data_IF_547100570282
#
_entry.id   IF_547100570282
#
_cell.length_a   1.000
_cell.length_b   1.000
_cell.length_c   1.000
_cell.angle_alpha   90.00
_cell.angle_beta   90.00
_cell.angle_gamma   90.00
#
_symmetry.space_group_name_H-M   'P 1'
#
loop_
_entity.id
_entity.type
_entity.pdbx_description
1 polymer ?
#
# COMPACT_ATOMS: atom_id res chain seq x y z
N UNK A 1 -22.15 -4.16 -15.86
CA UNK A 1 -21.81 -2.69 -14.59
C UNK A 1 -21.90 -3.55 -13.79
N UNK A 2 -22.29 -4.53 -12.83
CA UNK A 2 -21.77 -5.54 -11.44
C UNK A 2 -20.62 -5.33 -11.48
N UNK A 3 -19.48 -5.64 -12.16
CA UNK A 3 -17.91 -5.71 -11.98
C UNK A 3 -17.22 -4.93 -11.22
N UNK A 4 -17.60 -3.60 -11.90
CA UNK A 4 -16.97 -2.41 -11.73
C UNK A 4 -17.31 -1.91 -10.56
N UNK A 5 -18.22 -2.19 -9.70
CA UNK A 5 -18.68 -2.03 -8.29
C UNK A 5 -18.17 -3.37 -7.35
N UNK A 6 -17.90 -4.00 -7.51
CA UNK A 6 -17.46 -5.38 -6.58
C UNK A 6 -15.84 -5.08 -5.67
N UNK A 7 -16.38 -5.02 -4.55
CA UNK A 7 -15.22 -4.19 -3.58
C UNK A 7 -13.52 -4.64 -4.16
N UNK A 8 -13.65 -6.28 -4.40
CA UNK A 8 -12.18 -6.27 -5.07
C UNK A 8 -11.43 -5.38 -6.34
N UNK A 9 -12.59 -5.08 -7.09
CA UNK A 9 -12.30 -3.91 -8.23
C UNK A 9 -11.50 -2.57 -7.90
N UNK A 10 -13.17 -2.14 -6.68
CA UNK A 10 -12.47 -0.56 -5.80
C UNK A 10 -11.17 -0.88 -4.99
N UNK A 11 -11.18 -1.80 -4.27
CA UNK A 11 -10.43 -1.59 -3.02
C UNK A 11 -8.93 -2.39 -3.70
N UNK A 12 -8.66 -3.08 -4.03
CA UNK A 12 -7.45 -3.74 -4.68
C UNK A 12 -7.27 -3.57 -6.19
N UNK A 13 -7.78 -3.38 -7.37
CA UNK A 13 -7.28 -3.35 -8.65
C UNK A 13 -7.34 -1.99 -8.63
N UNK A 14 -8.22 -1.23 -8.39
CA UNK A 14 -7.98 0.50 -8.12
C UNK A 14 -6.38 1.04 -8.07
N UNK A 15 -6.46 0.77 -6.45
CA UNK A 15 -5.11 0.99 -5.75
C UNK A 15 -3.86 0.28 -6.98
N UNK A 16 -3.67 -0.57 -7.01
CA UNK A 16 -2.90 -1.05 -8.41
C UNK A 16 -2.59 -0.70 -9.41
N UNK A 17 -3.93 -0.37 -10.06
CA UNK A 17 -3.79 0.83 -10.84
C UNK A 17 -3.22 2.03 -11.19
N UNK A 18 -3.50 2.64 -9.71
CA UNK A 18 -3.05 4.06 -9.78
C UNK A 18 -1.20 4.03 -9.02
N UNK A 19 -1.31 3.06 -8.93
CA UNK A 19 0.45 2.73 -8.33
C UNK A 19 1.23 2.85 -10.14
N UNK A 20 0.57 1.61 -10.49
CA UNK A 20 1.05 0.99 -11.64
C UNK A 20 1.22 2.28 -12.68
N UNK A 21 0.15 3.35 -12.64
CA UNK A 21 0.20 4.66 -13.46
C UNK A 21 1.11 5.32 -12.80
N UNK A 22 1.34 5.54 -11.98
CA UNK A 22 2.12 6.85 -10.97
C UNK A 22 3.28 6.15 -11.21
N UNK A 23 3.95 5.17 -11.55
CA UNK A 23 5.37 4.46 -11.94
C UNK A 23 5.35 5.15 -13.37
N UNK A 24 4.54 4.46 -13.84
CA UNK A 24 4.46 4.77 -15.44
C UNK A 24 4.47 6.42 -16.29
N UNK A 25 4.00 6.90 -15.40
CA UNK A 25 4.39 8.94 -15.47
C UNK A 25 5.72 9.05 -14.97
N UNK A 26 6.20 8.49 -14.27
CA UNK A 26 7.84 8.75 -13.65
C UNK A 26 8.42 8.04 -14.97
N UNK A 27 8.45 7.33 -15.17
CA UNK A 27 9.20 6.49 -16.42
C UNK A 27 9.01 7.60 -17.54
N UNK A 28 7.70 7.50 -18.37
CA UNK A 28 7.35 8.63 -19.40
C UNK A 28 7.95 9.93 -19.46
N UNK A 29 8.05 10.47 -18.43
CA UNK A 29 8.37 12.31 -17.47
C UNK A 29 9.58 11.65 -17.65
N UNK A 30 10.55 11.43 -17.90
CA UNK A 30 11.87 10.95 -17.83
C UNK A 30 12.69 10.98 -19.23
N UNK A 31 12.91 12.07 -19.46
CA UNK A 31 13.66 12.56 -20.84
C UNK A 31 15.07 12.01 -20.85
N UNK A 32 14.76 10.56 -20.93
CA UNK A 32 15.70 9.85 -20.65
C UNK A 32 16.05 8.87 -21.69
N UNK A 33 16.27 9.72 -22.76
CA UNK A 33 16.41 8.93 -24.45
C UNK A 33 16.69 7.43 -24.44
N UNK A 34 17.91 6.75 -24.07
CA UNK A 34 18.37 5.43 -24.03
C UNK A 34 18.68 4.43 -23.14
N UNK A 35 18.02 4.41 -21.98
CA UNK A 35 18.47 3.70 -20.63
C UNK A 35 17.24 3.70 -19.75
N UNK A 36 16.33 2.45 -20.41
CA UNK A 36 15.13 1.89 -19.65
C UNK A 36 15.94 0.71 -18.51
N UNK A 37 16.83 1.24 -17.76
CA UNK A 37 17.43 0.77 -16.27
C UNK A 37 16.49 1.39 -15.52
N UNK A 38 16.08 0.47 -14.42
CA UNK A 38 15.60 0.62 -13.05
C UNK A 38 16.32 1.42 -12.18
N UNK A 39 16.61 2.18 -12.06
CA UNK A 39 17.05 3.08 -11.20
C UNK A 39 16.25 2.90 -9.48
N UNK A 40 17.19 3.76 -9.10
CA UNK A 40 17.06 3.87 -7.07
C UNK A 40 15.26 4.66 -7.18
N UNK A 41 15.11 5.64 -8.11
CA UNK A 41 13.57 5.74 -7.75
C UNK A 41 12.67 5.13 -7.83
N UNK A 42 12.88 3.94 -8.68
CA UNK A 42 11.64 2.93 -8.81
C UNK A 42 11.61 2.21 -7.85
N UNK A 43 12.47 2.00 -6.89
CA UNK A 43 12.51 1.48 -5.70
C UNK A 43 11.13 1.34 -5.19
N UNK A 44 10.14 2.73 -5.48
CA UNK A 44 9.17 3.22 -4.69
C UNK A 44 7.65 2.52 -4.80
N UNK A 45 7.77 1.18 -6.18
CA UNK A 45 6.48 0.91 -5.84
C UNK A 45 5.76 0.31 -5.04
N UNK A 46 6.57 -1.03 -4.66
CA UNK A 46 6.04 -1.52 -3.21
C UNK A 46 5.65 -0.72 -1.87
N UNK A 47 6.61 0.42 -1.91
CA UNK A 47 6.56 1.52 -0.92
C UNK A 47 4.93 2.09 -1.28
N UNK A 48 4.78 2.46 -2.01
CA UNK A 48 3.55 3.39 -2.46
C UNK A 48 2.34 2.45 -2.96
N UNK A 49 2.48 0.95 -2.44
CA UNK A 49 1.12 0.42 -2.28
C UNK A 49 1.07 0.15 -0.96
N UNK A 50 2.32 -0.06 -0.39
CA UNK A 50 1.94 0.29 1.21
C UNK A 50 1.50 1.37 1.98
N UNK A 51 2.01 2.32 1.17
CA UNK A 51 1.44 3.60 1.90
C UNK A 51 -0.42 3.97 1.15
N UNK A 52 -1.01 3.33 -0.35
CA UNK A 52 -1.78 3.20 -0.78
C UNK A 52 -2.87 2.68 0.56
N UNK A 53 -1.98 1.52 0.43
CA UNK A 53 -2.91 0.34 1.74
C UNK A 53 -3.13 0.80 3.01
N UNK A 54 -2.50 1.86 3.53
CA UNK A 54 -2.33 2.44 4.72
C UNK A 54 -3.47 3.36 4.55
N UNK A 55 -3.21 4.26 3.76
CA UNK A 55 -4.64 5.39 3.68
C UNK A 55 -6.02 5.00 3.48
N UNK A 56 -6.03 3.65 2.97
CA UNK A 56 -7.35 3.05 2.65
C UNK A 56 -7.78 2.26 3.74
N UNK A 57 -7.34 1.66 4.98
CA UNK A 57 -6.89 1.25 5.76
C UNK A 57 -7.52 2.26 6.70
N UNK A 58 -7.59 3.61 6.83
CA UNK A 58 -7.39 4.98 7.73
C UNK A 58 -8.55 5.20 7.30
N UNK A 59 -8.61 5.81 6.11
CA UNK A 59 -10.10 5.90 5.97
C UNK A 59 -11.30 5.15 5.99
N UNK A 60 -11.14 3.39 5.71
CA UNK A 60 -12.65 2.42 6.56
C UNK A 60 -12.48 2.77 7.55
N UNK A 61 -11.49 2.42 8.10
CA UNK A 61 -11.50 3.12 9.95
C UNK A 61 -12.48 4.06 10.42
N UNK A 62 -12.04 5.23 9.76
CA UNK A 62 -12.90 6.08 10.15
C UNK A 62 -14.05 6.28 9.75
N UNK A 63 -14.17 5.88 8.55
CA UNK A 63 -15.77 5.35 8.34
C UNK A 63 -16.86 5.07 8.98
N UNK A 64 -15.86 3.23 9.51
CA UNK A 64 -16.73 2.76 10.18
C UNK A 64 -16.82 3.65 11.42
N UNK A 65 -15.67 4.04 12.36
CA UNK A 65 -15.86 5.02 13.69
C UNK A 65 -17.26 6.22 13.36
N UNK A 66 -16.88 6.52 12.33
CA UNK A 66 -18.47 7.38 12.38
C UNK A 66 -19.43 7.40 11.93
N UNK A 67 -20.01 6.02 11.48
CA UNK A 67 -21.19 5.86 11.52
C UNK A 67 -21.48 4.75 13.11
N UNK A 68 -20.46 4.45 13.65
CA UNK A 68 -21.19 3.95 14.83
C UNK A 68 -21.54 4.88 15.82
N UNK A 69 -20.76 6.04 16.25
CA UNK A 69 -21.31 7.53 16.51
C UNK A 69 -22.53 8.35 16.20
N UNK A 70 -22.92 7.94 14.73
CA UNK A 70 -24.27 8.43 13.96
C UNK A 70 -25.48 7.40 14.59
N UNK A 71 -25.21 6.36 14.83
CA UNK A 71 -25.73 4.90 14.81
C UNK A 71 -24.99 3.66 15.64
N UNK A 72 -25.27 4.21 17.28
CA UNK A 72 -24.85 3.33 18.33
C UNK A 72 -25.56 1.92 18.48
N UNK A 73 -26.51 1.87 17.65
CA UNK A 73 -27.62 0.62 17.65
C UNK A 73 -27.01 -0.39 16.72
N UNK A 74 -25.91 0.25 15.87
CA UNK A 74 -25.05 -0.50 14.79
C UNK A 74 -23.90 -1.19 15.65
N UNK A 75 -23.47 -1.04 16.94
CA UNK A 75 -22.55 -1.03 17.77
C UNK A 75 -22.75 -2.54 18.12
N UNK A 76 -22.41 -3.46 17.54
CA UNK A 76 -22.36 -5.36 17.20
C UNK A 76 -20.99 -5.20 18.29
N UNK A 77 -20.38 -5.81 19.15
CA UNK A 77 -19.17 -5.81 19.86
C UNK A 77 -18.08 -6.60 18.89
N UNK A 78 -18.51 -6.96 18.07
CA UNK A 78 -17.27 -7.42 17.09
C UNK A 78 -16.78 -6.41 16.03
N UNK A 79 -17.74 -4.97 15.55
CA UNK A 79 -17.30 -3.88 15.04
C UNK A 79 -17.04 -3.04 16.10
N UNK A 80 -16.90 -2.80 17.33
CA UNK A 80 -15.62 -2.41 18.33
C UNK A 80 -14.69 -2.91 18.56
N UNK A 81 -14.79 -4.18 18.38
CA UNK A 81 -13.35 -4.87 18.97
C UNK A 81 -12.15 -4.65 17.84
N UNK A 82 -13.33 -5.23 16.51
CA UNK A 82 -12.29 -4.48 14.97
C UNK A 82 -11.44 -3.31 14.99
N UNK A 83 -12.26 -2.11 15.40
CA UNK A 83 -11.78 -0.79 15.82
C UNK A 83 -10.99 -0.59 16.72
N UNK A 84 -11.07 -1.10 18.06
CA UNK A 84 -10.08 -0.73 18.58
C UNK A 84 -8.25 -1.37 18.49
N UNK A 85 -8.63 -2.53 17.08
CA UNK A 85 -7.12 -2.96 17.15
C UNK A 85 -6.59 -2.16 15.80
N UNK A 86 -7.52 -1.09 15.35
CA UNK A 86 -7.04 0.30 14.27
C UNK A 86 -5.41 1.31 14.22
N UNK A 87 -5.54 1.42 16.00
CA UNK A 87 -4.42 2.14 16.41
C UNK A 87 -3.16 0.96 15.84
N UNK A 88 -3.49 -0.19 16.38
CA UNK A 88 -1.98 -1.15 16.70
C UNK A 88 -1.72 -1.79 15.37
N UNK A 89 -2.54 -1.64 14.17
CA UNK A 89 -2.41 -1.74 12.37
C UNK A 89 -1.53 -0.83 12.34
N UNK A 90 -1.99 0.43 12.54
CA UNK A 90 -1.15 1.71 11.96
C UNK A 90 -0.10 1.72 12.21
N UNK A 91 0.10 1.55 13.99
CA UNK A 91 1.53 1.19 13.95
C UNK A 91 2.39 0.78 13.58
N UNK A 92 1.63 -0.78 13.29
CA UNK A 92 2.49 -1.65 12.27
C UNK A 92 3.00 -1.47 11.14
N UNK A 93 1.85 -0.52 10.14
CA UNK A 93 2.18 -0.25 9.19
C UNK A 93 3.59 0.57 8.98
N UNK A 94 3.15 1.65 10.23
CA UNK A 94 4.60 2.75 10.18
C UNK A 94 5.43 1.85 10.31
N UNK A 95 5.76 1.09 11.63
CA UNK A 95 6.99 0.17 11.66
C UNK A 95 7.50 -0.63 10.47
N UNK A 96 6.31 -1.04 9.81
CA UNK A 96 6.38 -1.78 8.90
C UNK A 96 6.96 -1.24 7.35
N UNK A 97 6.19 0.13 6.81
CA UNK A 97 6.92 0.66 6.02
C UNK A 97 8.58 1.60 6.23
N UNK A 98 8.44 1.55 7.41
CA UNK A 98 10.50 2.27 8.00
C UNK A 98 10.98 1.01 8.22
N UNK A 99 10.99 -0.13 8.56
CA UNK A 99 11.66 -1.10 8.34
C UNK A 99 11.78 -1.85 7.18
N UNK A 100 11.11 -1.84 6.39
CA UNK A 100 11.02 -2.38 4.66
C UNK A 100 12.02 -1.23 3.86
N UNK A 101 11.67 -0.14 4.46
CA UNK A 101 12.43 1.41 3.68
C UNK A 101 13.52 1.53 4.20
N UNK A 102 14.18 0.98 5.17
CA UNK A 102 15.62 1.01 5.70
C UNK A 102 16.39 -0.44 5.26
N UNK A 103 15.71 -1.67 4.71
CA UNK A 103 16.11 -2.49 4.44
C UNK A 103 16.59 -2.42 3.18
N UNK A 104 15.72 -1.88 2.53
CA UNK A 104 16.02 -1.56 1.14
C UNK A 104 17.16 -0.46 0.82
N UNK A 105 17.24 0.26 1.79
CA UNK A 105 18.71 1.06 1.79
C UNK A 105 19.51 0.75 2.06
N UNK A 106 19.89 -0.44 3.19
CA UNK A 106 20.67 -1.01 3.40
C UNK A 106 21.41 -2.16 2.22
N UNK A 107 20.27 -3.09 1.63
CA UNK A 107 20.53 -4.21 1.24
C UNK A 107 19.86 -4.55 -0.45
N UNK A 108 19.61 -3.52 -0.54
CA UNK A 108 19.12 -2.87 -2.24
C UNK A 108 19.86 -2.18 -3.06
N UNK A 109 21.05 -2.44 -2.89
CA UNK A 109 21.59 -1.20 -3.12
C UNK A 109 23.18 -1.86 -3.83
N UNK A 110 23.31 -2.31 -5.24
CA UNK A 110 24.69 -3.29 -5.60
C UNK A 110 25.68 -1.92 -6.16
N UNK A 111 25.27 -0.78 -6.29
CA UNK A 111 26.17 0.25 -6.50
C UNK A 111 25.45 1.84 -6.32
N UNK A 112 26.01 2.96 -7.19
CA UNK A 112 25.68 4.32 -7.04
C UNK A 112 24.70 4.59 -7.91
N UNK A 113 24.25 3.39 -9.05
CA UNK A 113 22.63 3.35 -9.45
C UNK A 113 22.08 2.33 -9.79
N UNK A 114 22.89 0.92 -9.23
CA UNK A 114 22.47 -0.19 -10.02
C UNK A 114 21.81 -0.79 -8.42
N UNK A 115 20.34 -1.29 -8.65
CA UNK A 115 19.56 -1.69 -8.05
C UNK A 115 19.89 -3.30 -7.60
N UNK A 116 19.56 -4.39 -6.72
CA UNK A 116 19.54 -5.26 -6.42
C UNK A 116 18.11 -5.27 -6.95
N UNK A 117 17.84 -6.72 -7.54
CA UNK A 117 16.79 -6.78 -7.96
C UNK A 117 15.49 -7.45 -6.78
N UNK A 118 16.50 -8.03 -6.05
CA UNK A 118 15.21 -9.16 -4.88
C UNK A 118 15.16 -8.26 -3.72
N UNK A 119 16.32 -7.61 -3.04
CA UNK A 119 16.08 -6.49 -1.71
C UNK A 119 15.73 -5.71 -2.26
N UNK A 120 15.61 -4.83 -3.27
CA UNK A 120 15.20 -3.82 -4.07
C UNK A 120 13.83 -3.38 -4.64
N UNK A 121 13.16 -4.77 -5.34
CA UNK A 121 12.18 -4.61 -6.19
C UNK A 121 11.16 -5.45 -5.32
N UNK A 122 11.68 -6.91 -5.57
CA UNK A 122 10.53 -7.81 -5.19
C UNK A 122 10.11 -8.10 -4.03
N UNK A 123 11.40 -7.52 -3.15
CA UNK A 123 10.56 -7.30 -1.27
C UNK A 123 10.02 -6.36 -0.81
N UNK A 124 10.05 -5.25 -1.43
CA UNK A 124 9.17 -3.77 -1.12
C UNK A 124 8.16 -4.71 -2.17
N UNK A 125 7.74 -5.01 -2.91
CA UNK A 125 6.98 -4.84 -3.75
C UNK A 125 5.46 -5.80 -3.14
N UNK A 126 6.48 -7.38 -2.75
CA UNK A 126 5.68 -8.47 -1.84
C UNK A 126 5.13 -7.66 -0.74
N UNK A 127 5.97 -6.98 0.14
CA UNK A 127 5.51 -6.31 1.54
C UNK A 127 4.02 -5.74 1.00
N UNK A 128 4.57 -4.50 -0.15
CA UNK A 128 3.39 -3.97 -0.38
C UNK A 128 1.92 -4.58 -0.84
N UNK A 129 2.14 -5.38 -1.50
CA UNK A 129 0.90 -6.30 -2.04
C UNK A 129 0.30 -6.88 -0.82
N UNK A 130 1.28 -7.69 -0.35
CA UNK A 130 0.96 -8.46 1.08
C UNK A 130 -0.22 -7.62 2.26
N UNK A 131 0.27 -6.22 2.40
CA UNK A 131 -0.55 -4.96 3.22
C UNK A 131 -1.84 -4.63 2.45
N UNK A 132 -1.87 -4.08 0.93
CA UNK A 132 -3.14 -4.18 0.35
C UNK A 132 -3.73 -5.54 0.69
N UNK A 133 -4.08 -6.49 0.20
CA UNK A 133 -4.58 -7.66 0.47
C UNK A 133 -4.97 -8.00 2.05
N UNK A 134 -4.06 -7.63 2.56
CA UNK A 134 -4.26 -7.55 4.45
C UNK A 134 -5.18 -6.81 4.89
N UNK A 135 -5.50 -5.57 3.92
CA UNK A 135 -6.51 -4.15 3.88
C UNK A 135 -7.61 -4.39 3.57
N UNK A 136 -7.59 -4.94 2.07
CA UNK A 136 -9.03 -5.76 1.10
C UNK A 136 -9.42 -6.62 2.26
N UNK A 137 -9.10 -7.61 3.11
CA UNK A 137 -9.82 -8.47 3.77
C UNK A 137 -10.33 -8.03 5.07
N UNK A 138 -9.34 -6.83 5.70
CA UNK A 138 -9.95 -6.58 6.69
C UNK A 138 -11.12 -5.67 6.63
N UNK A 139 -10.97 -5.02 5.76
CA UNK A 139 -12.74 -3.75 5.18
C UNK A 139 -13.91 -4.93 4.63
N UNK A 140 -13.66 -6.10 4.57
CA UNK A 140 -14.84 -7.26 4.17
C UNK A 140 -15.26 -7.58 5.48
#
# INVERSE_FOLDING_TARGET
MTFLAHPLFLQFAVPLMTVAFTVFLKVVSRNDKHNIRLKKDDIAVGLEIAVTALILFITESASLAQQLAVSPNLAIPATIDKLSSAPWVILMFVLGIWGVSSIVRWAGWKGDDDLNIGWGIVFPDLFGVLLLLFVVNWIR
#
